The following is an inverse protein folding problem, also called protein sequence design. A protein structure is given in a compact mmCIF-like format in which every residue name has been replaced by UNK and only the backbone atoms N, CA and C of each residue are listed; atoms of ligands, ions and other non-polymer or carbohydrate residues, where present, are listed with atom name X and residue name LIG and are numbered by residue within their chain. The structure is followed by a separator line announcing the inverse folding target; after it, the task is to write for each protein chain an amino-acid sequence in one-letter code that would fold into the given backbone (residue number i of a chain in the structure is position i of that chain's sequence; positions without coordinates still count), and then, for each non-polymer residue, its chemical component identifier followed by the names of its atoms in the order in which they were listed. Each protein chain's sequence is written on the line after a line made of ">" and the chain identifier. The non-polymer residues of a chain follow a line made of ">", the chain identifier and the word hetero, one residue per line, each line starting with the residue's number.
data_IF_987651327612
#
_entry.id   IF_987651327612
#
_cell.length_a   1.000
_cell.length_b   1.000
_cell.length_c   1.000
_cell.angle_alpha   90.00
_cell.angle_beta   90.00
_cell.angle_gamma   90.00
#
_symmetry.space_group_name_H-M   'P 1'
#
loop_
_entity.id
_entity.type
_entity.pdbx_description
1 polymer ?
#
# COMPACT_ATOMS: atom_id res chain seq x y z
N UNK A 1 -8.86 -19.11 4.03
CA UNK A 1 -8.12 -18.94 2.53
C UNK A 1 -7.04 -17.75 2.16
N UNK A 2 -6.19 -17.94 2.23
CA UNK A 2 -5.02 -16.73 1.89
C UNK A 2 -5.69 -16.02 0.16
N UNK A 3 -5.89 -15.08 0.78
CA UNK A 3 -6.19 -13.91 -0.97
C UNK A 3 -4.93 -12.65 -1.28
N UNK A 4 -4.83 -13.02 -2.64
CA UNK A 4 -3.96 -11.87 -2.85
C UNK A 4 -4.92 -10.42 -3.24
N UNK A 5 -4.26 -9.62 -3.55
CA UNK A 5 -5.39 -8.11 -3.55
C UNK A 5 -4.66 -7.41 -4.42
N UNK A 6 -5.14 -6.69 -5.60
CA UNK A 6 -4.59 -5.72 -6.71
C UNK A 6 -4.78 -5.23 -5.71
N UNK A 7 -3.92 -4.12 -6.67
CA UNK A 7 -3.29 -2.57 -6.02
C UNK A 7 -4.47 -1.73 -5.92
N UNK A 8 -5.45 -1.92 -6.94
CA UNK A 8 -6.87 -0.91 -6.60
C UNK A 8 -7.54 -1.63 -5.71
N UNK A 9 -7.95 -3.10 -5.01
CA UNK A 9 -8.22 -3.43 -3.75
C UNK A 9 -7.64 -3.25 -2.21
N UNK A 10 -6.55 -3.14 -2.61
CA UNK A 10 -5.58 -2.64 -1.60
C UNK A 10 -5.61 -1.21 -0.99
N UNK A 11 -6.33 -0.72 -1.81
CA UNK A 11 -5.75 1.29 -2.21
C UNK A 11 -7.21 1.05 -1.48
N UNK A 12 -8.81 0.60 -1.91
CA UNK A 12 -10.17 0.95 -1.20
C UNK A 12 -9.68 0.51 -0.44
N UNK A 13 -9.49 -1.08 0.37
CA UNK A 13 -9.17 -1.19 1.88
C UNK A 13 -8.84 -0.11 2.64
N UNK A 14 -7.29 0.92 1.84
CA UNK A 14 -6.79 1.29 3.16
C UNK A 14 -6.87 2.81 2.83
N UNK A 15 -8.47 3.21 2.39
CA UNK A 15 -9.14 4.31 2.13
C UNK A 15 -8.57 5.21 1.67
N UNK A 16 -7.44 4.81 0.55
CA UNK A 16 -6.55 5.94 -0.05
C UNK A 16 -7.15 5.95 -1.59
N UNK A 17 -8.30 6.72 -1.51
CA UNK A 17 -9.56 7.29 -2.90
C UNK A 17 -9.38 8.52 -2.55
N UNK A 18 -9.45 9.03 -3.88
CA UNK A 18 -9.80 10.32 -4.31
C UNK A 18 -11.34 10.76 -4.16
N UNK A 19 -11.04 11.89 -3.26
CA UNK A 19 -12.81 12.34 -2.91
C UNK A 19 -13.59 12.74 -3.40
N UNK A 20 -12.76 13.41 -5.03
CA UNK A 20 -14.17 13.81 -5.98
C UNK A 20 -14.27 12.03 -6.97
N UNK A 21 -13.38 12.23 -7.42
CA UNK A 21 -13.46 11.23 -8.53
C UNK A 21 -13.80 9.45 -8.12
N UNK A 22 -13.21 9.08 -6.55
CA UNK A 22 -13.42 8.22 -6.02
C UNK A 22 -12.65 7.09 -6.48
N UNK A 23 -11.87 7.39 -7.79
CA UNK A 23 -10.89 6.25 -7.87
C UNK A 23 -9.59 6.02 -7.16
N UNK A 24 -9.12 4.68 -7.23
CA UNK A 24 -7.85 4.28 -5.99
C UNK A 24 -6.87 5.25 -6.39
N UNK A 25 -6.28 5.55 -5.29
CA UNK A 25 -4.78 6.36 -5.43
C UNK A 25 -3.89 5.18 -5.53
N UNK A 26 -3.62 4.81 -6.28
CA UNK A 26 -2.76 3.27 -6.38
C UNK A 26 -1.43 3.98 -6.82
N UNK A 27 -1.17 5.26 -7.65
CA UNK A 27 0.23 6.03 -7.57
C UNK A 27 0.93 5.85 -6.15
N UNK A 28 -0.07 6.09 -4.59
CA UNK A 28 0.67 5.97 -3.37
C UNK A 28 1.44 4.95 -3.31
N UNK A 29 0.50 4.05 -3.85
CA UNK A 29 0.83 2.58 -3.41
C UNK A 29 2.40 2.88 -3.79
N UNK A 30 2.51 2.84 -5.24
CA UNK A 30 3.85 2.49 -5.97
C UNK A 30 4.98 2.95 -5.24
N UNK A 31 4.53 4.90 -5.29
CA UNK A 31 5.83 5.56 -4.45
C UNK A 31 6.07 4.88 -3.52
N UNK A 32 5.07 4.62 -2.26
CA UNK A 32 5.73 3.61 -1.28
C UNK A 32 6.40 2.26 -1.15
N UNK A 33 6.41 1.54 -2.36
CA UNK A 33 7.11 0.46 -2.94
C UNK A 33 8.33 0.70 -3.34
N UNK A 34 8.55 2.22 -3.64
CA UNK A 34 9.70 2.37 -4.02
C UNK A 34 10.78 2.87 -2.75
N UNK A 35 9.70 3.71 -1.84
CA UNK A 35 10.56 3.76 -0.55
C UNK A 35 10.98 3.10 0.56
N UNK A 36 10.04 2.04 0.54
CA UNK A 36 10.20 0.57 1.34
C UNK A 36 10.25 -0.25 0.84
N UNK A 37 11.54 -1.09 1.24
CA UNK A 37 12.00 -2.07 0.97
C UNK A 37 11.17 -3.60 1.71
N UNK A 38 10.55 -3.41 2.24
CA UNK A 38 9.10 -4.18 3.12
C UNK A 38 8.53 -4.42 1.97
N UNK A 39 7.69 -3.51 1.15
CA UNK A 39 6.53 -3.25 0.13
C UNK A 39 7.15 -4.45 -0.97
N UNK A 40 6.78 -5.57 -1.03
CA UNK A 40 7.21 -6.42 -2.34
C UNK A 40 6.34 -7.23 -3.19
N UNK A 41 5.21 -6.17 -3.50
CA UNK A 41 4.20 -7.01 -4.35
C UNK A 41 4.51 -8.08 -5.17
N UNK A 42 3.90 -9.34 -5.62
CA UNK A 42 3.99 -10.30 -6.67
C UNK A 42 3.68 -9.47 -7.96
N UNK A 43 4.45 -9.13 -9.20
CA UNK A 43 4.32 -8.88 -10.43
C UNK A 43 3.32 -9.74 -11.20
N UNK A 44 2.17 -9.89 -11.62
CA UNK A 44 1.86 -10.93 -13.29
C UNK A 44 1.31 -10.15 -13.91
N UNK A 45 1.61 -10.55 -15.57
CA UNK A 45 1.21 -9.69 -16.22
C UNK A 45 1.17 -8.11 -15.80
N UNK A 46 2.09 -7.61 -15.45
CA UNK A 46 2.15 -6.07 -15.43
C UNK A 46 1.22 -5.49 -14.21
N UNK A 47 0.74 -6.11 -13.67
CA UNK A 47 -0.09 -6.33 -12.29
C UNK A 47 0.78 -6.20 -10.98
N UNK A 48 0.28 -5.55 -10.29
CA UNK A 48 0.55 -5.33 -8.71
C UNK A 48 -0.20 -6.72 -7.82
N UNK A 49 0.16 -7.55 -7.48
CA UNK A 49 -0.82 -8.33 -6.32
C UNK A 49 -0.04 -8.62 -4.95
N UNK A 50 -1.06 -7.99 -4.20
CA UNK A 50 -0.60 -8.06 -2.38
C UNK A 50 -0.80 -9.43 -1.43
N UNK A 51 0.21 -10.30 -1.50
CA UNK A 51 -0.46 -11.26 -0.43
C UNK A 51 -0.92 -10.70 1.24
N UNK A 52 -1.51 -11.36 2.11
CA UNK A 52 -1.78 -10.74 3.20
C UNK A 52 -0.58 -10.89 4.13
N UNK A 53 0.64 -11.18 3.81
CA UNK A 53 1.04 -10.46 4.66
C UNK A 53 1.54 -9.63 4.33
N UNK A 54 1.94 -9.13 2.89
CA UNK A 54 2.11 -7.72 2.49
C UNK A 54 0.81 -6.53 2.84
N UNK A 55 0.02 -7.23 2.77
CA UNK A 55 -1.16 -6.15 3.07
C UNK A 55 -0.83 -5.62 4.69
N UNK A 56 -0.54 -6.77 5.32
CA UNK A 56 0.07 -5.90 6.96
C UNK A 56 0.67 -5.31 6.59
N UNK A 57 1.71 -5.39 6.22
CA UNK A 57 3.20 -4.80 6.01
C UNK A 57 2.74 -3.22 5.74
N UNK A 58 1.64 -3.23 4.53
CA UNK A 58 1.11 -1.70 4.06
C UNK A 58 0.45 -1.16 4.92
N UNK A 59 -0.18 -2.09 5.68
CA UNK A 59 -1.08 -1.29 6.54
C UNK A 59 -0.68 -0.74 7.81
N UNK A 60 0.29 -1.57 8.36
CA UNK A 60 1.25 -0.80 9.17
C UNK A 60 2.21 0.68 8.92
N UNK A 61 2.85 0.61 7.86
CA UNK A 61 3.44 1.82 7.41
C UNK A 61 2.20 2.83 7.32
N UNK A 62 0.72 2.81 6.42
CA UNK A 62 0.04 3.46 7.10
C UNK A 62 0.15 4.26 7.92
N UNK A 63 -0.43 3.18 9.05
CA UNK A 63 -0.50 3.92 10.32
C UNK A 63 0.47 4.28 10.64
N UNK A 64 2.13 4.49 11.06
CA UNK A 64 2.76 4.98 11.10
C UNK A 64 2.84 6.25 10.27
N UNK A 65 2.59 6.18 9.06
CA UNK A 65 2.76 7.64 8.42
C UNK A 65 1.42 8.69 8.80
N UNK A 66 0.26 7.89 8.60
CA UNK A 66 -0.95 8.63 9.24
C UNK A 66 -1.28 8.86 10.49
N UNK A 67 -1.24 7.80 11.64
CA UNK A 67 -1.73 7.80 12.54
C UNK A 67 -0.55 8.33 13.63
N UNK A 68 0.82 8.16 13.39
CA UNK A 68 1.91 8.49 14.22
C UNK A 68 2.67 9.60 13.67
N UNK A 69 2.37 10.16 12.76
CA UNK A 69 3.10 11.65 12.21
C UNK A 69 4.19 11.32 11.65
N UNK A 70 4.89 10.04 11.49
CA UNK A 70 6.14 9.73 10.84
C UNK A 70 6.60 10.25 9.71
N UNK A 71 7.69 10.46 9.62
CA UNK A 71 8.31 10.83 8.14
C UNK A 71 8.33 9.51 7.48
N UNK A 72 8.75 9.49 6.29
CA UNK A 72 9.05 8.18 5.55
C UNK A 72 9.81 7.82 5.79
N UNK A 73 11.08 8.59 5.81
CA UNK A 73 12.81 8.44 6.53
C UNK A 73 12.77 7.66 7.96
N UNK A 74 11.92 8.50 8.71
CA UNK A 74 11.42 7.42 10.51
C UNK A 74 11.09 6.65 10.03
N UNK A 75 10.08 6.09 9.00
CA UNK A 75 9.61 4.94 9.05
C UNK A 75 10.45 3.98 9.03
N UNK A 76 11.47 3.87 7.74
CA UNK A 76 12.71 2.95 6.87
C UNK A 76 13.13 2.96 7.97
N UNK A 77 13.32 3.63 9.20
CA UNK A 77 14.59 3.75 10.25
C UNK A 77 13.59 2.85 11.35
#
# INVERSE_FOLDING_TARGET
>A
MKKFLSISELSKILNLIDSKTKKPLNHILRYWEKEFRQIKPKKINNRRYYSPKQVETVKLIKFLLKNKGLTISGVKN
#
